data_IF_892698264521
#
_entry.id   IF_892698264521
#
_cell.length_a   1.000
_cell.length_b   1.000
_cell.length_c   1.000
_cell.angle_alpha   90.00
_cell.angle_beta   90.00
_cell.angle_gamma   90.00
#
_symmetry.space_group_name_H-M   'P 1'
#
loop_
_entity.id
_entity.type
_entity.pdbx_description
1 polymer ?
#
# COMPACT_ATOMS: atom_id res chain seq x y z
N UNK A 1 -47.12 24.69 18.84
CA UNK A 1 -46.66 23.83 17.72
C UNK A 1 -45.92 24.56 16.65
N UNK A 2 -44.91 23.39 16.18
CA UNK A 2 -43.55 23.75 15.03
C UNK A 2 -42.84 22.98 15.06
N UNK A 3 -42.61 21.38 15.82
CA UNK A 3 -41.45 20.77 15.01
C UNK A 3 -41.27 20.68 13.85
N UNK A 4 -39.68 20.55 13.65
CA UNK A 4 -39.16 20.05 12.13
C UNK A 4 -37.56 20.79 12.06
N UNK A 5 -37.02 20.31 12.63
CA UNK A 5 -35.41 20.36 11.54
C UNK A 5 -34.43 19.80 12.13
N UNK A 6 -34.76 18.26 12.45
CA UNK A 6 -33.83 17.28 12.80
C UNK A 6 -33.73 16.27 11.23
N UNK A 7 -33.39 16.69 10.52
CA UNK A 7 -33.03 15.80 8.84
C UNK A 7 -31.61 15.71 8.11
N UNK A 8 -30.99 16.72 8.95
CA UNK A 8 -29.86 16.46 8.02
C UNK A 8 -28.51 15.96 8.75
N UNK A 9 -28.20 15.45 9.32
CA UNK A 9 -27.11 14.51 10.16
C UNK A 9 -27.73 13.29 9.55
N UNK A 10 -26.99 12.89 8.72
CA UNK A 10 -26.79 11.70 7.88
C UNK A 10 -25.30 11.60 8.34
N UNK A 11 -24.68 11.21 9.29
CA UNK A 11 -23.22 11.16 10.09
C UNK A 11 -22.28 10.52 8.95
N UNK A 12 -21.02 10.97 8.88
CA UNK A 12 -20.04 10.46 7.97
C UNK A 12 -19.69 8.58 8.24
N UNK A 13 -20.34 8.65 9.88
CA UNK A 13 -20.46 6.93 10.16
C UNK A 13 -21.64 6.58 9.43
N UNK A 14 -22.69 6.73 9.35
CA UNK A 14 -23.74 5.79 8.53
C UNK A 14 -23.36 5.60 7.26
N UNK A 15 -22.25 6.51 6.59
CA UNK A 15 -21.90 6.12 5.12
C UNK A 15 -20.66 4.89 5.72
N UNK A 16 -20.00 5.29 6.66
CA UNK A 16 -19.20 4.00 6.49
C UNK A 16 -19.33 2.95 6.95
N UNK A 17 -20.79 2.71 7.77
CA UNK A 17 -21.18 1.22 7.79
C UNK A 17 -21.78 0.51 7.09
N UNK A 18 -22.40 1.81 5.74
CA UNK A 18 -22.60 0.80 4.43
C UNK A 18 -21.29 0.40 3.61
N UNK A 19 -20.09 1.36 3.77
CA UNK A 19 -19.35 0.72 3.14
C UNK A 19 -18.32 -1.00 3.64
N UNK A 20 -18.41 -1.41 5.11
CA UNK A 20 -18.01 -2.35 5.03
C UNK A 20 -18.93 -3.89 5.29
N UNK A 21 -20.26 -3.71 4.82
CA UNK A 21 -21.22 -4.74 4.24
C UNK A 21 -20.85 -5.49 3.41
N UNK A 22 -20.13 -4.97 2.20
CA UNK A 22 -19.65 -5.51 0.79
C UNK A 22 -18.05 -6.52 0.53
N UNK A 23 -17.60 -6.59 1.79
CA UNK A 23 -16.32 -7.45 1.67
C UNK A 23 -15.98 -8.92 2.43
N UNK A 24 -17.10 -9.38 2.55
CA UNK A 24 -16.96 -11.29 2.95
C UNK A 24 -16.96 -12.14 2.48
N UNK A 25 -15.40 -12.22 1.49
CA UNK A 25 -14.93 -13.76 0.75
C UNK A 25 -14.09 -14.15 0.03
N UNK A 26 -13.71 -15.53 0.68
CA UNK A 26 -13.09 -16.34 0.12
C UNK A 26 -11.18 -15.71 0.31
N UNK A 27 -10.44 -16.68 0.53
CA UNK A 27 -9.67 -17.75 0.12
C UNK A 27 -8.69 -19.39 0.69
N UNK A 28 -9.16 -20.34 0.16
CA UNK A 28 -8.77 -21.33 -0.16
C UNK A 28 -7.13 -21.02 -0.45
N UNK A 29 -6.38 -22.09 -0.16
CA UNK A 29 -4.96 -23.25 -0.63
C UNK A 29 -3.42 -22.24 -0.08
N UNK A 30 -3.44 -22.93 0.99
CA UNK A 30 -1.96 -22.24 1.43
C UNK A 30 -1.25 -23.80 2.06
N UNK A 31 -1.00 -24.70 1.09
CA UNK A 31 -0.33 -26.33 1.58
C UNK A 31 1.50 -25.94 1.12
N UNK A 32 1.94 -25.03 0.47
CA UNK A 32 3.03 -25.45 -0.26
C UNK A 32 4.15 -23.90 0.30
N UNK A 33 4.33 -24.04 1.26
CA UNK A 33 5.98 -23.05 2.24
C UNK A 33 6.58 -23.18 2.74
N UNK A 34 7.87 -23.56 1.76
CA UNK A 34 9.05 -23.86 2.31
C UNK A 34 10.11 -23.48 3.38
N UNK A 35 9.75 -21.82 3.99
CA UNK A 35 10.46 -20.89 4.32
C UNK A 35 9.69 -20.05 5.79
N UNK A 36 10.51 -20.10 6.95
CA UNK A 36 10.23 -19.88 8.38
C UNK A 36 9.67 -18.15 8.03
N UNK A 37 10.69 -17.28 7.01
CA UNK A 37 9.82 -16.32 6.51
C UNK A 37 8.90 -15.89 5.85
N UNK A 38 8.80 -17.28 5.22
CA UNK A 38 6.75 -17.12 4.65
C UNK A 38 5.94 -17.34 5.49
N UNK A 39 5.83 -18.24 6.56
CA UNK A 39 5.10 -17.84 7.30
C UNK A 39 4.66 -16.77 8.31
N UNK A 40 5.62 -16.71 9.03
CA UNK A 40 5.34 -14.94 9.97
C UNK A 40 5.19 -13.87 8.96
N UNK A 41 5.00 -13.91 7.73
CA UNK A 41 4.35 -12.60 6.96
C UNK A 41 2.95 -13.12 6.39
N UNK A 42 3.21 -14.82 6.05
CA UNK A 42 1.72 -15.00 5.71
C UNK A 42 0.40 -14.69 6.71
N UNK A 43 0.96 -15.21 8.49
CA UNK A 43 0.36 -14.97 9.36
C UNK A 43 0.08 -13.71 9.37
N UNK A 44 0.85 -12.26 9.16
CA UNK A 44 0.69 -10.83 8.94
C UNK A 44 -0.43 -10.66 8.07
N UNK A 45 -0.22 -11.67 7.06
CA UNK A 45 -1.23 -11.04 5.85
C UNK A 45 -2.67 -11.94 5.95
N UNK A 46 -2.63 -12.89 6.76
CA UNK A 46 -4.38 -13.19 6.54
C UNK A 46 -4.83 -12.99 7.98
N UNK A 47 -4.20 -12.55 8.73
CA UNK A 47 -4.83 -11.81 10.22
C UNK A 47 -4.92 -9.94 10.07
N UNK A 48 -4.51 -9.69 9.08
CA UNK A 48 -4.09 -8.05 8.49
C UNK A 48 -5.84 -7.55 8.14
N UNK A 49 -6.66 -7.09 8.99
CA UNK A 49 -8.00 -6.93 8.18
C UNK A 49 -8.08 -5.47 8.42
N UNK A 50 -8.17 -4.69 7.08
CA UNK A 50 -7.94 -2.85 7.27
C UNK A 50 -8.87 -2.04 7.61
N UNK A 51 -10.29 -2.87 7.71
CA UNK A 51 -11.34 -2.30 8.20
C UNK A 51 -11.54 -2.53 9.80
N UNK A 52 -10.80 -3.64 10.41
CA UNK A 52 -11.25 -4.04 11.32
C UNK A 52 -10.31 -3.08 11.96
N UNK A 53 -8.93 -2.63 11.70
CA UNK A 53 -8.01 -2.25 12.22
C UNK A 53 -8.59 -0.53 11.72
N UNK A 54 -9.14 0.05 10.80
CA UNK A 54 -9.54 1.30 10.71
C UNK A 54 -10.82 1.74 12.25
N UNK A 55 -11.81 0.52 11.83
CA UNK A 55 -12.55 -0.01 13.16
C UNK A 55 -12.27 0.93 14.57
N UNK A 56 -11.01 0.09 14.99
CA UNK A 56 -10.55 0.28 16.32
C UNK A 56 -9.40 1.64 16.61
N UNK A 57 -8.91 1.97 15.32
CA UNK A 57 -8.52 3.41 15.06
C UNK A 57 -9.61 4.58 15.44
N UNK A 58 -10.72 4.72 14.75
CA UNK A 58 -11.72 5.37 15.00
C UNK A 58 -12.64 5.05 16.75
N UNK A 59 -12.54 4.24 16.85
CA UNK A 59 -13.18 3.82 18.44
C UNK A 59 -12.84 4.63 19.56
N UNK A 60 -10.98 4.29 19.52
CA UNK A 60 -9.73 5.05 20.20
C UNK A 60 -9.87 6.48 20.08
N UNK A 61 -10.07 7.02 18.54
CA UNK A 61 -10.00 8.84 18.58
C UNK A 61 -11.23 9.30 19.10
N UNK A 62 -12.56 8.29 18.83
CA UNK A 62 -14.00 8.48 19.60
C UNK A 62 -13.98 8.65 20.80
N UNK A 63 -13.19 8.07 21.32
CA UNK A 63 -13.41 8.13 23.43
C UNK A 63 -12.27 9.31 23.79
N UNK A 64 -11.47 9.72 23.27
CA UNK A 64 -10.63 10.82 23.41
C UNK A 64 -11.07 12.15 22.40
N UNK A 65 -12.51 12.28 22.21
CA UNK A 65 -12.90 13.35 21.27
C UNK A 65 -12.69 13.96 20.03
N UNK A 66 -11.95 12.83 19.22
CA UNK A 66 -10.59 13.21 18.19
C UNK A 66 -11.81 13.69 17.03
N UNK A 67 -11.50 15.15 16.56
CA UNK A 67 -12.09 14.67 15.45
C UNK A 67 -11.74 14.21 13.79
N UNK A 68 -12.28 14.15 12.68
CA UNK A 68 -11.38 13.40 11.65
C UNK A 68 -10.48 14.24 11.16
N UNK A 69 -10.93 15.41 11.39
CA UNK A 69 -9.01 16.38 10.59
C UNK A 69 -8.41 15.96 11.10
N UNK A 70 -8.24 16.11 12.84
CA UNK A 70 -6.64 15.98 13.55
C UNK A 70 -6.83 14.39 13.38
N UNK A 71 -7.51 13.69 13.40
CA UNK A 71 -7.46 11.81 13.17
C UNK A 71 -6.40 11.69 12.32
N UNK A 72 -6.85 12.57 11.07
CA UNK A 72 -6.20 12.11 9.75
C UNK A 72 -4.24 13.18 9.96
N UNK A 73 -4.64 14.36 10.70
CA UNK A 73 -3.22 15.09 11.13
C UNK A 73 -2.64 13.83 12.05
N UNK A 74 -2.96 13.39 13.09
CA UNK A 74 -2.07 12.84 14.03
C UNK A 74 -1.35 11.15 13.22
N UNK A 75 -2.66 10.91 12.19
CA UNK A 75 -1.97 9.62 11.19
C UNK A 75 -0.40 10.00 10.41
N UNK A 76 -1.05 10.93 9.87
CA UNK A 76 0.38 11.64 8.63
C UNK A 76 1.59 12.03 9.62
N UNK A 77 1.32 12.27 10.81
CA UNK A 77 2.34 12.69 12.07
C UNK A 77 3.19 11.10 12.37
N UNK A 78 2.43 10.38 12.70
CA UNK A 78 2.92 9.35 13.02
C UNK A 78 3.70 8.39 11.84
N UNK A 79 3.22 8.23 10.52
CA UNK A 79 3.87 8.00 9.23
C UNK A 79 4.78 8.57 8.90
N UNK A 80 4.92 9.75 8.95
CA UNK A 80 5.98 10.56 8.44
C UNK A 80 7.06 10.56 9.00
N UNK A 81 6.91 10.07 10.59
CA UNK A 81 8.14 10.45 11.47
C UNK A 81 8.44 8.93 10.97
N UNK A 82 7.59 7.80 11.24
CA UNK A 82 8.31 6.42 11.11
C UNK A 82 9.33 6.27 9.57
N UNK A 83 9.01 6.57 8.93
CA UNK A 83 9.26 6.16 7.47
C UNK A 83 9.76 7.18 6.96
N UNK A 84 10.16 8.64 7.12
CA UNK A 84 10.98 9.55 6.73
C UNK A 84 12.32 9.51 7.65
N UNK A 85 13.55 9.57 6.87
CA UNK A 85 15.22 9.20 7.25
C UNK A 85 15.64 10.52 7.67
N UNK A 86 14.51 11.41 8.28
CA UNK A 86 15.23 13.25 8.59
C UNK A 86 15.43 13.00 10.51
N UNK A 87 16.76 13.68 10.67
CA UNK A 87 16.69 13.63 11.77
C UNK A 87 15.55 14.47 12.34
N UNK A 88 14.73 13.86 13.25
CA UNK A 88 13.52 15.03 14.03
C UNK A 88 14.33 15.32 15.91
N UNK A 89 13.42 16.23 16.19
CA UNK A 89 14.18 16.46 17.06
C UNK A 89 13.55 15.70 18.50
N UNK A 90 14.20 16.07 20.17
CA UNK A 90 13.87 15.18 20.75
C UNK A 90 12.21 15.17 21.36
N UNK A 91 11.79 16.48 21.39
CA UNK A 91 10.37 17.19 21.20
C UNK A 91 9.22 16.52 20.37
N UNK A 92 9.42 16.18 19.12
CA UNK A 92 9.08 15.75 18.63
C UNK A 92 8.84 14.18 18.42
N UNK A 93 9.77 13.29 19.13
CA UNK A 93 9.82 12.00 19.28
C UNK A 93 9.03 11.57 20.35
N UNK A 94 9.10 12.60 21.50
CA UNK A 94 8.13 12.45 22.56
C UNK A 94 6.72 12.49 22.09
N UNK A 95 6.45 13.90 21.27
CA UNK A 95 5.11 13.46 21.19
C UNK A 95 4.31 12.61 20.18
N UNK A 96 5.54 11.85 18.97
CA UNK A 96 5.03 10.86 18.43
C UNK A 96 5.20 9.27 19.31
N UNK A 97 5.76 9.35 20.26
CA UNK A 97 5.71 7.94 21.20
C UNK A 97 4.37 8.69 22.04
N UNK A 98 3.99 9.75 21.97
CA UNK A 98 2.66 10.20 23.09
C UNK A 98 1.32 9.75 21.87
N UNK A 99 1.58 9.99 20.56
CA UNK A 99 0.46 9.61 19.60
C UNK A 99 0.60 7.77 19.06
N UNK A 100 1.71 7.45 19.66
CA UNK A 100 1.67 5.78 19.10
C UNK A 100 0.92 5.37 20.45
N UNK A 101 1.08 5.85 21.58
CA UNK A 101 0.47 4.94 22.92
C UNK A 101 -1.22 5.63 23.15
N UNK A 102 -1.31 6.57 22.66
CA UNK A 102 -2.62 7.27 22.13
C UNK A 102 -3.59 5.96 21.20
N UNK A 103 -2.64 5.45 20.87
CA UNK A 103 -3.26 4.47 19.20
C UNK A 103 -2.97 3.20 19.50
N UNK A 104 -2.11 2.73 20.57
CA UNK A 104 -1.72 2.08 20.89
C UNK A 104 -1.05 0.81 19.49
N UNK A 105 -0.48 1.87 18.83
CA UNK A 105 0.56 1.51 17.61
C UNK A 105 1.82 0.54 18.28
N UNK A 106 1.95 -0.34 18.02
CA UNK A 106 3.42 -1.40 17.79
C UNK A 106 3.88 -1.41 16.80
N UNK A 107 4.94 -1.81 17.46
CA UNK A 107 6.65 -2.07 16.73
C UNK A 107 5.98 -3.38 15.72
N UNK A 108 5.54 -4.14 15.92
CA UNK A 108 5.64 -5.87 14.95
C UNK A 108 3.95 -6.33 15.91
N UNK A 109 3.10 -7.09 15.42
CA UNK A 109 2.74 -8.06 16.01
C UNK A 109 1.63 -8.58 15.00
N UNK A 110 1.62 -9.54 14.61
CA UNK A 110 0.63 -10.73 13.84
C UNK A 110 -0.45 -10.81 13.88
N UNK A 111 -0.90 -10.44 15.45
CA UNK A 111 -2.52 -10.81 16.17
C UNK A 111 -3.60 -9.81 14.50
N UNK A 112 -4.97 -10.17 14.38
CA UNK A 112 -5.73 -9.81 14.01
C UNK A 112 -6.28 -7.91 14.42
N UNK A 113 -6.25 -7.54 15.37
CA UNK A 113 -6.25 -6.67 15.82
C UNK A 113 -4.87 -5.58 16.94
N UNK A 114 -3.92 -6.21 16.12
CA UNK A 114 -2.69 -5.44 16.38
C UNK A 114 -2.73 -4.38 15.45
N UNK A 115 -2.10 -2.61 15.93
CA UNK A 115 -1.91 -1.70 15.34
C UNK A 115 -0.53 -1.70 14.86
N UNK A 116 -0.36 -2.22 13.61
CA UNK A 116 1.52 -1.45 13.42
C UNK A 116 2.28 -0.32 12.97
N UNK A 117 2.61 -0.42 12.86
CA UNK A 117 3.28 1.09 11.90
C UNK A 117 3.25 0.50 10.68
N UNK A 118 3.38 -0.90 10.16
CA UNK A 118 3.48 -1.41 8.86
C UNK A 118 2.15 -1.34 7.67
N UNK A 119 0.79 -1.86 8.91
CA UNK A 119 -0.40 -1.99 9.08
C UNK A 119 -0.51 -0.48 8.72
N UNK A 120 -0.58 0.56 9.14
CA UNK A 120 -0.92 2.33 9.01
C UNK A 120 -0.64 2.50 7.85
N UNK A 121 0.73 2.19 7.29
CA UNK A 121 1.29 2.50 6.33
C UNK A 121 0.61 2.02 5.01
N UNK A 122 0.10 0.42 5.24
CA UNK A 122 -1.01 -0.22 4.09
C UNK A 122 -2.11 0.34 3.80
N UNK A 123 -2.54 0.75 5.02
CA UNK A 123 -4.07 1.49 5.23
C UNK A 123 -4.06 2.76 4.74
N UNK A 124 -3.05 3.80 4.90
CA UNK A 124 -2.85 5.43 4.64
C UNK A 124 -1.74 5.83 3.44
N UNK A 125 -1.38 4.82 2.09
CA UNK A 125 -0.57 4.69 1.52
C UNK A 125 0.16 6.33 0.89
N UNK A 126 -1.18 6.88 0.91
CA UNK A 126 -0.69 8.47 0.66
C UNK A 126 -0.07 9.16 1.36
N UNK A 127 -0.05 8.98 2.82
CA UNK A 127 0.96 9.54 4.06
C UNK A 127 2.31 8.63 4.11
N UNK A 128 2.22 7.43 3.65
CA UNK A 128 3.30 6.36 3.65
C UNK A 128 4.70 6.57 2.73
N UNK A 129 4.16 6.58 1.43
CA UNK A 129 4.50 6.32 0.32
C UNK A 129 4.94 8.02 0.28
N UNK A 130 4.84 9.43 0.38
CA UNK A 130 5.79 10.55 0.13
C UNK A 130 6.80 10.50 0.99
N UNK A 131 6.12 10.23 2.17
CA UNK A 131 7.31 9.55 3.91
C UNK A 131 8.74 9.39 3.32
N UNK A 132 8.64 7.58 2.74
CA UNK A 132 9.73 7.17 2.28
C UNK A 132 10.34 7.36 1.11
N UNK A 133 9.38 8.12 0.08
CA UNK A 133 10.11 8.75 -1.33
C UNK A 133 11.58 10.14 -0.67
N UNK A 134 10.95 10.83 0.02
CA UNK A 134 11.44 12.12 0.40
C UNK A 134 12.01 13.00 -0.65
N UNK A 135 12.54 13.55 -0.90
CA UNK A 135 12.42 14.46 -2.47
C UNK A 135 12.51 14.15 -3.71
N UNK A 136 13.02 12.95 -3.53
CA UNK A 136 13.23 12.14 -5.30
C UNK A 136 11.86 10.93 -5.28
N UNK A 137 10.99 11.43 -6.45
CA UNK A 137 10.31 10.39 -6.81
C UNK A 137 10.50 9.12 -8.22
N UNK A 138 11.78 9.79 -8.76
CA UNK A 138 12.08 8.95 -9.29
C UNK A 138 13.87 7.77 -8.95
N UNK A 139 13.82 6.55 -9.60
CA UNK A 139 15.36 5.77 -9.00
C UNK A 139 15.61 5.76 -10.52
N UNK A 140 17.11 6.24 -10.59
CA UNK A 140 18.06 5.48 -11.75
C UNK A 140 18.65 4.32 -11.92
N UNK A 141 18.10 3.63 -12.80
CA UNK A 141 18.06 1.84 -12.89
C UNK A 141 19.80 2.11 -14.01
N UNK A 142 20.43 1.29 -13.96
CA UNK A 142 21.35 1.04 -14.84
C UNK A 142 21.88 -0.65 -14.83
N UNK A 143 21.60 -1.39 -15.66
CA UNK A 143 22.24 -2.59 -15.71
C UNK A 143 22.85 -2.41 -16.96
N UNK A 144 23.97 -3.63 -16.90
CA UNK A 144 24.56 -4.49 -18.41
C UNK A 144 24.28 -5.02 -19.07
N UNK A 145 24.12 -4.82 -20.35
CA UNK A 145 23.57 -5.62 -21.98
C UNK A 145 24.33 -5.52 -22.64
N UNK A 146 24.86 -6.75 -23.42
CA UNK A 146 25.74 -7.16 -24.30
C UNK A 146 27.16 -5.83 -24.65
N UNK A 147 27.46 -5.99 -23.66
CA UNK A 147 28.88 -5.24 -23.63
C UNK A 147 28.65 -3.58 -23.45
N UNK A 148 27.08 -2.86 -23.61
CA UNK A 148 26.73 -1.59 -23.09
C UNK A 148 26.06 -1.81 -21.53
N UNK A 149 25.30 -0.30 -21.43
CA UNK A 149 24.79 0.23 -20.17
C UNK A 149 23.39 0.44 -20.64
N UNK A 150 22.38 -0.15 -20.36
CA UNK A 150 20.84 0.85 -20.33
C UNK A 150 20.85 1.10 -18.88
N UNK A 151 20.32 3.21 -19.51
CA UNK A 151 20.15 3.62 -18.31
C UNK A 151 18.15 3.92 -18.34
N UNK A 152 18.00 4.27 -17.68
CA UNK A 152 16.17 4.33 -17.63
C UNK A 152 15.85 4.80 -16.23
N UNK A 153 14.52 5.65 -16.05
CA UNK A 153 14.73 5.86 -14.27
C UNK A 153 12.97 5.41 -14.52
N UNK A 154 13.06 5.05 -13.36
CA UNK A 154 11.41 4.37 -13.14
C UNK A 154 10.78 4.90 -11.46
N UNK A 155 9.51 5.22 -11.54
CA UNK A 155 8.81 5.75 -10.22
C UNK A 155 9.49 5.06 -8.97
N UNK A 156 9.89 5.55 -8.16
CA UNK A 156 10.87 5.28 -6.48
C UNK A 156 9.75 4.31 -5.77
N UNK A 157 8.29 4.54 -5.70
CA UNK A 157 7.44 4.08 -5.06
C UNK A 157 7.02 2.44 -5.29
N UNK A 158 7.55 1.72 -6.63
CA UNK A 158 7.38 0.82 -7.10
C UNK A 158 8.59 0.01 -6.09
N UNK A 159 9.28 0.47 -5.39
CA UNK A 159 9.97 -0.50 -4.74
C UNK A 159 9.96 -0.27 -2.68
N UNK A 160 7.78 -0.21 -2.88
CA UNK A 160 7.98 0.02 -1.52
C UNK A 160 6.60 -1.23 -1.70
N UNK A 161 6.52 -2.17 0.11
CA UNK A 161 5.35 -2.50 -0.20
C UNK A 161 3.52 -2.18 -0.25
N UNK A 162 3.91 -0.90 0.22
CA UNK A 162 2.16 -0.11 0.29
C UNK A 162 2.42 0.26 -1.02
N UNK A 163 2.88 0.16 -1.98
CA UNK A 163 2.73 0.47 -3.58
C UNK A 163 1.23 -0.78 -4.07
N UNK A 164 0.83 -1.59 -3.03
CA UNK A 164 0.38 -2.63 -3.73
C UNK A 164 -1.30 -2.18 -3.16
N UNK A 165 -1.52 -0.82 -2.49
CA UNK A 165 -2.47 -0.81 -1.65
C UNK A 165 -2.92 0.56 -2.47
N UNK A 166 -2.04 1.11 -3.45
CA UNK A 166 -2.25 2.27 -4.66
C UNK A 166 -2.88 1.57 -6.37
N UNK A 167 -2.94 0.19 -6.30
CA UNK A 167 -3.27 -0.55 -7.81
C UNK A 167 -4.56 -0.56 -7.52
N UNK A 168 -5.01 -0.47 -8.44
CA UNK A 168 -7.06 -0.53 -8.71
C UNK A 168 -6.99 -1.84 -8.56
N UNK A 169 -8.24 -2.25 -8.32
CA UNK A 169 -8.17 -3.62 -7.98
C UNK A 169 -9.02 -4.00 -9.43
N UNK A 170 -9.33 -3.14 -10.51
CA UNK A 170 -9.59 -3.61 -11.29
C UNK A 170 -10.90 -2.97 -12.20
N UNK A 171 -11.06 -2.89 -13.61
CA UNK A 171 -12.27 -1.74 -15.05
C UNK A 171 -11.74 -0.81 -15.26
N UNK A 172 -11.02 0.35 -13.87
CA UNK A 172 -10.46 1.30 -14.29
C UNK A 172 -9.82 1.83 -15.38
N UNK A 173 -8.67 0.41 -15.30
CA UNK A 173 -7.52 0.62 -16.07
C UNK A 173 -7.80 -0.58 -17.49
N UNK A 174 -7.23 -0.06 -18.45
CA UNK A 174 -6.63 -1.39 -19.13
C UNK A 174 -6.04 -2.39 -18.90
N UNK A 175 -6.51 -3.42 -19.14
CA UNK A 175 -5.93 -4.89 -18.67
C UNK A 175 -4.92 -4.53 -18.85
N UNK A 176 -3.87 -4.26 -20.14
CA UNK A 176 -2.58 -4.16 -20.31
C UNK A 176 -1.96 -3.55 -19.31
N UNK A 177 -2.40 -2.33 -19.06
CA UNK A 177 -1.85 -1.16 -18.33
C UNK A 177 -1.52 -2.07 -16.70
N UNK A 178 -2.78 -2.81 -16.50
CA UNK A 178 -2.33 -2.78 -14.97
C UNK A 178 -2.08 -3.81 -14.92
N UNK A 179 -1.99 -5.03 -15.97
CA UNK A 179 -0.88 -6.29 -15.78
C UNK A 179 0.69 -5.64 -15.71
N UNK A 180 0.44 -4.73 -16.83
CA UNK A 180 2.09 -3.87 -16.61
C UNK A 180 2.97 -2.97 -15.38
N UNK A 181 1.87 -2.72 -14.32
CA UNK A 181 2.46 -1.87 -13.23
C UNK A 181 2.34 -2.87 -12.35
N UNK A 182 1.71 -4.65 -11.97
CA UNK A 182 2.24 -5.64 -11.26
C UNK A 182 3.40 -5.92 -11.70
N UNK A 183 3.51 -6.51 -13.28
CA UNK A 183 4.94 -6.70 -13.68
C UNK A 183 5.76 -5.49 -12.77
N UNK A 184 6.11 -4.71 -13.42
CA UNK A 184 6.56 -3.78 -12.71
C UNK A 184 7.48 -3.65 -11.35
N UNK A 185 6.24 -3.76 -10.48
CA UNK A 185 6.14 -3.95 -9.17
C UNK A 185 6.82 -5.22 -8.53
N UNK A 186 6.65 -6.50 -9.24
CA UNK A 186 7.51 -7.31 -8.96
C UNK A 186 8.31 -7.70 -9.34
N UNK A 187 8.78 -6.89 -10.12
CA UNK A 187 10.49 -7.15 -10.42
C UNK A 187 10.84 -5.97 -9.64
N UNK A 188 10.64 -5.04 -9.46
CA UNK A 188 11.34 -4.30 -8.56
C UNK A 188 10.93 -4.38 -6.92
N UNK A 189 10.58 -5.39 -6.74
CA UNK A 189 10.16 -5.87 -5.42
C UNK A 189 11.44 -6.92 -5.44
N UNK A 190 11.36 -7.74 -6.02
CA UNK A 190 12.69 -9.04 -6.43
C UNK A 190 14.33 -8.21 -6.11
N UNK A 191 14.22 -6.94 -6.66
CA UNK A 191 15.76 -6.60 -6.44
C UNK A 191 16.12 -5.91 -4.97
N UNK A 192 15.24 -5.48 -4.09
CA UNK A 192 15.09 -4.96 -3.10
C UNK A 192 15.20 -5.90 -1.89
N UNK A 193 14.42 -7.24 -1.91
CA UNK A 193 14.44 -7.72 -0.94
C UNK A 193 15.36 -9.01 -1.11
N UNK A 194 15.13 -9.13 0.41
CA UNK A 194 16.00 -9.96 1.57
C UNK A 194 15.60 -11.59 0.53
N UNK A 195 16.72 -12.47 0.30
CA UNK A 195 16.93 -13.67 -0.52
C UNK A 195 16.28 -14.81 0.02
N UNK A 196 14.82 -14.32 0.97
CA UNK A 196 14.38 -15.55 2.01
C UNK A 196 12.77 -15.53 1.89
N UNK A 197 12.30 -14.49 0.70
CA UNK A 197 10.66 -14.94 0.20
C UNK A 197 10.70 -15.28 -1.00
N UNK A 198 9.59 -16.28 -0.78
CA UNK A 198 9.30 -16.58 -2.77
C UNK A 198 8.82 -15.86 -3.40
N UNK A 199 8.92 -15.66 -4.91
CA UNK A 199 7.95 -14.87 -6.08
C UNK A 199 6.33 -15.41 -5.36
N UNK A 200 6.08 -16.48 -5.12
CA UNK A 200 4.72 -16.74 -5.24
C UNK A 200 3.95 -16.07 -4.10
N UNK A 201 4.96 -16.12 -2.79
CA UNK A 201 4.55 -15.14 -1.77
C UNK A 201 4.61 -13.93 -2.25
N UNK A 202 5.04 -13.15 -2.95
CA UNK A 202 5.19 -11.97 -3.60
C UNK A 202 3.75 -11.42 -4.06
N UNK A 203 3.75 -12.34 -4.82
CA UNK A 203 2.37 -12.58 -5.83
C UNK A 203 1.01 -12.21 -4.77
N UNK A 204 1.26 -13.42 -3.61
CA UNK A 204 0.01 -13.12 -2.63
C UNK A 204 -0.42 -12.37 -2.05
N UNK A 205 0.75 -11.52 -1.65
CA UNK A 205 1.18 -10.24 -0.82
C UNK A 205 0.50 -8.99 -2.04
N UNK A 206 1.08 -9.00 -2.91
CA UNK A 206 0.69 -8.16 -3.48
C UNK A 206 -1.01 -8.48 -3.94
N UNK A 207 -1.99 -9.25 -4.60
CA UNK A 207 -3.17 -9.62 -4.22
C UNK A 207 -3.67 -8.89 -3.68
N UNK A 208 -3.44 -8.89 -2.05
CA UNK A 208 -4.49 -8.55 -1.11
C UNK A 208 -4.14 -7.09 -1.09
N UNK A 209 -3.32 -6.76 -1.25
CA UNK A 209 -2.95 -5.18 -0.85
C UNK A 209 -3.86 -4.47 -1.49
N UNK A 210 -4.14 -4.91 -3.31
CA UNK A 210 -4.80 -4.55 -4.24
C UNK A 210 -6.41 -4.28 -3.72
N UNK A 211 -6.42 -5.75 -3.58
CA UNK A 211 -8.07 -5.89 -2.67
C UNK A 211 -8.65 -5.57 -1.67
N UNK A 212 -7.63 -5.25 -0.16
CA UNK A 212 -7.36 -4.59 0.58
C UNK A 212 -7.88 -3.32 1.33
N UNK A 213 -7.47 -2.59 0.00
CA UNK A 213 -7.08 -1.09 0.13
C UNK A 213 -8.55 -0.62 0.15
N UNK A 214 -8.52 0.80 1.50
CA UNK A 214 -9.27 1.57 1.65
C UNK A 214 -9.54 2.38 1.13
N UNK A 215 -8.42 2.65 -0.31
CA UNK A 215 -8.70 3.73 -0.81
C UNK A 215 -9.89 3.23 -2.45
N UNK A 216 -10.28 4.44 -2.77
CA UNK A 216 -11.33 4.16 -3.72
C UNK A 216 -10.37 4.12 -5.04
N UNK A 217 -10.51 3.54 -6.17
CA UNK A 217 -9.72 3.21 -7.53
C UNK A 217 -9.64 4.37 -7.63
N UNK A 218 -10.24 5.45 -7.62
CA UNK A 218 -10.30 6.87 -8.40
C UNK A 218 -9.43 8.23 -7.68
N UNK A 219 -9.21 7.33 -6.10
CA UNK A 219 -7.61 8.09 -5.19
C UNK A 219 -6.55 7.07 -5.63
N UNK A 220 -6.62 5.93 -5.87
CA UNK A 220 -5.18 5.06 -6.42
C UNK A 220 -5.19 5.44 -7.83
N UNK A 221 -5.79 5.95 -8.67
CA UNK A 221 -5.39 6.33 -9.88
C UNK A 221 -4.75 7.86 -9.66
N UNK A 222 -5.54 8.88 -8.98
CA UNK A 222 -4.83 9.86 -8.83
C UNK A 222 -3.60 10.03 -8.19
N UNK A 223 -3.19 9.08 -7.43
CA UNK A 223 -2.36 8.75 -6.77
C UNK A 223 -0.52 8.38 -8.23
N UNK A 224 -1.30 6.90 -8.88
CA UNK A 224 -0.31 6.56 -9.67
C UNK A 224 -0.14 8.14 -10.91
N UNK A 225 -0.91 9.16 -11.01
CA UNK A 225 -0.89 10.04 -12.04
C UNK A 225 -0.25 10.89 -10.96
N UNK A 226 0.04 11.29 -9.71
CA UNK A 226 1.28 11.86 -9.10
C UNK A 226 1.91 11.68 -9.33
N UNK A 227 2.56 9.83 -8.92
CA UNK A 227 3.56 9.82 -9.01
C UNK A 227 4.33 9.16 -10.22
N UNK A 228 3.82 9.56 -12.07
CA UNK A 228 4.41 9.65 -12.95
C UNK A 228 4.16 7.85 -13.16
N UNK A 229 3.48 7.26 -12.69
CA UNK A 229 3.10 5.85 -12.96
C UNK A 229 2.22 5.63 -14.65
N UNK A 230 1.18 6.28 -14.30
CA UNK A 230 0.05 6.40 -15.68
C UNK A 230 -0.57 7.91 -15.74
N UNK A 231 -0.40 7.90 -17.08
CA UNK A 231 -0.70 9.57 -17.10
C UNK A 231 -2.55 10.03 -17.13
N UNK A 232 -3.01 11.10 -17.07
CA UNK A 232 -4.42 11.47 -17.23
C UNK A 232 -5.55 10.38 -18.08
N UNK A 233 -4.76 10.37 -19.43
CA UNK A 233 -5.69 9.24 -20.22
C UNK A 233 -5.19 7.65 -19.56
N UNK A 234 -5.04 7.88 -18.36
CA UNK A 234 -4.93 5.71 -17.52
C UNK A 234 -4.04 5.45 -18.96
N UNK A 235 -3.00 5.96 -19.09
CA UNK A 235 -2.29 5.19 -19.84
C UNK A 235 -0.70 5.15 -19.28
N UNK A 236 0.24 4.08 -19.99
CA UNK A 236 1.52 4.40 -18.95
C UNK A 236 2.52 5.42 -19.29
N UNK A 237 3.44 5.95 -18.48
CA UNK A 237 4.27 6.98 -18.62
C UNK A 237 5.24 6.38 -19.61
N UNK A 238 6.06 7.35 -20.08
CA UNK A 238 7.21 6.84 -21.00
C UNK A 238 8.07 5.99 -19.91
N UNK A 239 8.50 7.04 -18.83
CA UNK A 239 9.05 6.19 -18.08
C UNK A 239 9.12 5.12 -17.60
N UNK A 240 7.62 4.43 -17.04
CA UNK A 240 6.96 3.28 -17.05
C UNK A 240 7.15 2.23 -18.15
N UNK A 241 6.44 2.53 -19.18
CA UNK A 241 6.69 1.53 -20.69
C UNK A 241 8.34 1.29 -20.86
N UNK A 242 9.26 2.72 -20.68
CA UNK A 242 11.01 2.24 -20.37
C UNK A 242 11.14 0.67 -19.60
N UNK A 243 10.58 1.59 -18.45
CA UNK A 243 11.42 0.38 -17.55
C UNK A 243 10.89 -1.35 -18.14
N UNK A 244 9.64 -1.08 -18.63
CA UNK A 244 9.12 -2.75 -18.68
C UNK A 244 9.52 -3.35 -19.55
N UNK A 245 10.08 -2.86 -20.94
CA UNK A 245 10.94 -2.78 -21.90
C UNK A 245 12.06 -3.33 -21.33
N UNK A 246 13.01 -2.30 -20.83
CA UNK A 246 14.27 -3.31 -20.12
C UNK A 246 13.63 -4.86 -19.06
N UNK A 247 12.70 -4.59 -18.63
CA UNK A 247 12.41 -5.95 -17.59
C UNK A 247 11.57 -6.89 -18.83
N UNK A 248 11.53 -7.39 -19.84
CA UNK A 248 11.19 -7.62 -21.11
C UNK A 248 13.13 -8.62 -21.80
N UNK A 249 13.36 -7.29 -21.35
CA UNK A 249 15.03 -7.77 -22.12
C UNK A 249 15.77 -8.96 -21.20
N UNK A 250 15.69 -8.16 -19.53
CA UNK A 250 16.64 -8.86 -18.87
C UNK A 250 16.25 -9.86 -18.31
N UNK A 251 14.68 -9.86 -18.10
CA UNK A 251 14.34 -10.95 -17.30
C UNK A 251 12.70 -11.75 -17.36
N UNK A 252 12.63 -11.74 -18.87
CA UNK A 252 11.52 -12.56 -19.43
C UNK A 252 10.84 -13.60 -18.76
N UNK A 253 11.43 -14.15 -18.31
CA UNK A 253 10.87 -15.42 -17.26
C UNK A 253 10.00 -14.77 -16.07
N UNK A 254 10.33 -13.60 -15.62
CA UNK A 254 9.42 -13.00 -14.28
C UNK A 254 8.13 -12.80 -15.46
N UNK A 255 7.60 -12.73 -16.09
CA UNK A 255 6.56 -12.33 -16.90
C UNK A 255 5.64 -13.59 -16.44
N UNK A 256 6.40 -14.85 -17.23
CA UNK A 256 6.20 -16.14 -17.52
C UNK A 256 5.33 -16.63 -16.00
N UNK A 257 6.30 -16.49 -15.16
CA UNK A 257 6.17 -16.84 -13.86
C UNK A 257 5.29 -16.26 -13.40
N UNK A 258 4.08 -15.06 -13.37
CA UNK A 258 2.94 -14.52 -12.84
C UNK A 258 2.09 -15.30 -13.19
N UNK A 259 1.65 -15.81 -11.76
CA UNK A 259 0.49 -16.87 -11.83
C UNK A 259 -0.71 -15.70 -11.76
N UNK A 260 -1.30 -15.21 -12.60
CA UNK A 260 -2.40 -14.58 -12.85
C UNK A 260 -3.56 -14.48 -11.83
N UNK A 261 -4.17 -15.52 -12.00
CA UNK A 261 -4.93 -16.34 -11.05
C UNK A 261 -4.81 -15.91 -9.61
N UNK A 262 -3.59 -16.23 -9.23
CA UNK A 262 -3.01 -15.50 -8.18
C UNK A 262 -3.23 -13.73 -7.59
N UNK A 263 -3.25 -13.37 -8.46
CA UNK A 263 -3.11 -11.79 -8.54
C UNK A 263 -4.34 -11.35 -8.83
N UNK A 264 -5.60 -12.03 -9.99
CA UNK A 264 -7.01 -11.02 -10.14
C UNK A 264 -8.31 -12.31 -10.56
#
# INVERSE_FOLDING_TARGET
MGESRISDRVTFWDQYDSFLKGFQGLAPGLDDFDCAGDYELLAEYQNFKPSRILELLVLLASEKNISPALFHKEMRMILTHEFSNNSTSEREKIRIGELKNKYEVKKTGTDSDSITVSRLGFMFPHYSLPAKMGLSKEVDYRYYFNNGYVQFKYPKLLNFHEFGSVIPSGHILKASVWKAIITARLYFAGDNLQSSISFRTHQILLRKRIGSSLLSDERRINLLQMYGVVTTQKELTSNMADALKCIKIENNHIIEDIEWDLIG
#
